data_IF_147150451497
#
_entry.id   IF_147150451497
#
_cell.length_a   1.000
_cell.length_b   1.000
_cell.length_c   1.000
_cell.angle_alpha   90.00
_cell.angle_beta   90.00
_cell.angle_gamma   90.00
#
_symmetry.space_group_name_H-M   'P 1'
#
loop_
_entity.id
_entity.type
_entity.pdbx_description
1 polymer ?
#
# COMPACT_ATOMS: atom_id res chain seq x y z
N UNK A 1 -1.55 -24.58 -17.69
CA UNK A 1 -1.44 -24.39 -16.34
C UNK A 1 -1.82 -22.99 -15.63
N UNK A 2 -2.88 -23.18 -14.99
CA UNK A 2 -2.91 -21.94 -13.96
C UNK A 2 -2.06 -21.46 -13.36
N UNK A 3 -1.23 -20.41 -13.87
CA UNK A 3 -0.60 -19.72 -13.10
C UNK A 3 -1.05 -19.07 -11.79
N UNK A 4 -0.37 -19.21 -10.43
CA UNK A 4 -1.24 -18.56 -9.18
C UNK A 4 -0.16 -17.81 -8.28
N UNK A 5 -0.46 -16.31 -8.49
CA UNK A 5 0.53 -15.85 -7.60
C UNK A 5 -0.34 -15.20 -6.44
N UNK A 6 0.72 -14.56 -5.24
CA UNK A 6 0.40 -14.61 -4.31
C UNK A 6 -0.58 -13.01 -3.91
N UNK A 7 -0.93 -12.35 -3.62
CA UNK A 7 -1.39 -11.22 -3.31
C UNK A 7 -0.77 -10.36 -2.06
N UNK A 8 -0.15 -9.43 -2.69
CA UNK A 8 1.00 -8.93 -1.85
C UNK A 8 0.39 -8.26 -0.63
N UNK A 9 -1.26 -8.06 -0.14
CA UNK A 9 -2.22 -7.25 0.95
C UNK A 9 -2.18 -8.28 1.38
N UNK A 10 -3.31 -9.04 0.70
CA UNK A 10 -3.77 -10.61 2.25
C UNK A 10 -3.23 -11.89 2.23
N UNK A 11 -1.97 -12.17 1.04
CA UNK A 11 -1.22 -13.24 1.48
C UNK A 11 -2.28 -14.65 0.42
N UNK A 12 -3.35 -14.24 0.03
CA UNK A 12 -4.04 -15.07 -0.60
C UNK A 12 -3.62 -15.70 -1.81
N UNK A 13 -3.94 -16.62 -2.61
CA UNK A 13 -3.47 -17.49 -4.02
C UNK A 13 -4.03 -16.79 -4.57
N UNK A 14 -3.88 -15.95 -5.94
CA UNK A 14 -5.06 -15.76 -7.22
C UNK A 14 -4.55 -15.95 -8.35
N UNK A 15 -5.22 -16.12 -9.40
CA UNK A 15 -4.90 -16.43 -11.14
C UNK A 15 -4.11 -15.16 -11.12
N UNK A 16 -3.01 -15.39 -11.98
CA UNK A 16 -2.14 -14.25 -12.35
C UNK A 16 -3.41 -13.77 -13.31
N UNK A 17 -3.77 -13.84 -13.84
CA UNK A 17 -4.50 -12.97 -15.11
C UNK A 17 -5.67 -12.39 -14.25
N UNK A 18 -5.64 -12.21 -13.08
CA UNK A 18 -6.81 -11.57 -12.39
C UNK A 18 -5.72 -9.91 -12.10
N UNK A 19 -6.27 -8.59 -12.69
CA UNK A 19 -5.83 -7.49 -12.07
C UNK A 19 -6.10 -7.75 -10.80
N UNK A 20 -7.22 -7.75 -9.98
CA UNK A 20 -8.10 -7.63 -8.91
C UNK A 20 -7.64 -8.94 -7.98
N UNK A 21 -7.37 -8.89 -6.43
CA UNK A 21 -7.35 -9.78 -5.98
C UNK A 21 -8.95 -10.13 -5.24
N UNK A 22 -9.89 -11.64 -5.49
CA UNK A 22 -10.84 -11.30 -4.99
C UNK A 22 -11.48 -11.57 -3.54
N UNK A 23 -10.41 -11.32 -2.88
CA UNK A 23 -10.27 -11.74 -1.26
C UNK A 23 -10.12 -10.06 -0.82
N UNK A 24 -9.37 -9.60 -1.13
CA UNK A 24 -9.00 -8.52 -0.35
C UNK A 24 -9.73 -7.16 -1.74
N UNK A 25 -9.59 -7.19 -2.49
CA UNK A 25 -10.02 -5.96 -3.65
C UNK A 25 -8.80 -5.63 -4.33
N UNK A 26 -7.76 -5.48 -3.90
CA UNK A 26 -6.29 -4.56 -3.98
C UNK A 26 -6.52 -4.93 -5.21
N UNK A 27 -5.70 -4.24 -5.89
CA UNK A 27 -5.06 -4.46 -7.52
C UNK A 27 -3.76 -5.31 -7.30
N UNK A 28 -4.17 -6.60 -8.39
CA UNK A 28 -2.62 -7.31 -8.47
C UNK A 28 -2.11 -6.72 -9.49
N UNK A 29 -0.97 -6.07 -8.69
CA UNK A 29 0.21 -5.42 -9.84
C UNK A 29 0.43 -6.02 -10.92
N UNK A 30 0.26 -6.86 -11.77
CA UNK A 30 0.97 -7.72 -12.84
C UNK A 30 1.91 -7.07 -13.09
N UNK A 31 3.14 -7.25 -12.97
CA UNK A 31 4.39 -6.41 -12.99
C UNK A 31 4.09 -4.95 -13.15
N UNK A 32 5.30 -3.86 -12.59
CA UNK A 32 6.90 -3.81 -12.94
C UNK A 32 7.60 -3.81 -11.24
N UNK A 33 8.32 -4.47 -10.95
CA UNK A 33 9.78 -4.10 -9.85
C UNK A 33 9.78 -4.03 -8.80
N UNK A 34 10.54 -4.24 -7.86
CA UNK A 34 10.55 -3.85 -6.07
C UNK A 34 10.42 -2.58 -5.65
N UNK A 35 9.88 -1.74 -6.65
CA UNK A 35 9.25 -0.35 -6.40
C UNK A 35 8.30 0.09 -5.62
N UNK A 36 6.78 -1.18 -6.06
CA UNK A 36 5.83 -0.86 -5.99
C UNK A 36 5.83 -0.98 -3.75
N UNK A 37 7.13 -2.17 -2.92
CA UNK A 37 7.28 -2.63 -1.95
C UNK A 37 7.56 -1.01 -1.27
N UNK A 38 8.52 -0.30 -1.99
CA UNK A 38 9.09 1.43 -1.64
C UNK A 38 8.11 2.45 -1.66
N UNK A 39 7.20 2.25 -2.55
CA UNK A 39 6.32 3.20 -2.67
C UNK A 39 5.27 3.27 -1.59
N UNK A 40 4.54 1.96 -0.79
CA UNK A 40 4.01 1.85 0.04
C UNK A 40 4.46 1.66 1.14
N UNK A 41 6.11 2.06 1.38
CA UNK A 41 6.37 2.26 2.83
C UNK A 41 6.74 4.43 2.80
N UNK A 42 7.31 4.67 1.79
CA UNK A 42 6.72 6.05 1.31
C UNK A 42 5.46 7.18 1.68
N UNK A 43 4.33 6.03 1.72
CA UNK A 43 2.89 6.49 1.66
C UNK A 43 2.87 6.91 3.03
N UNK A 44 3.34 5.56 3.89
CA UNK A 44 3.11 5.59 5.68
C UNK A 44 4.37 6.62 5.95
N UNK A 45 5.34 6.87 5.59
CA UNK A 45 6.05 7.69 6.03
C UNK A 45 5.40 9.59 5.99
N UNK A 46 5.39 10.06 4.69
CA UNK A 46 4.54 11.29 4.36
C UNK A 46 3.33 11.35 5.51
N UNK A 47 2.48 10.31 5.61
CA UNK A 47 1.24 10.42 6.30
C UNK A 47 1.63 10.73 8.14
N UNK A 48 2.78 9.89 8.65
CA UNK A 48 3.05 10.30 10.06
C UNK A 48 4.05 11.96 9.74
N UNK A 49 4.47 12.22 8.87
CA UNK A 49 4.91 13.55 8.76
C UNK A 49 3.78 14.84 8.46
N UNK A 50 2.87 14.59 8.16
CA UNK A 50 1.74 15.51 7.84
C UNK A 50 1.24 15.50 9.51
N UNK A 51 0.66 14.05 9.66
CA UNK A 51 0.23 14.07 11.28
C UNK A 51 0.74 14.95 12.07
N UNK A 52 2.29 14.77 12.25
CA UNK A 52 3.20 15.33 13.02
C UNK A 52 3.07 16.97 12.75
N UNK A 53 3.17 17.14 11.75
CA UNK A 53 3.42 19.01 11.72
C UNK A 53 2.03 19.56 12.00
N UNK A 54 0.51 18.75 11.70
CA UNK A 54 -0.81 19.06 12.09
C UNK A 54 -0.55 19.24 13.69
N UNK A 55 -0.09 18.26 14.61
CA UNK A 55 -0.04 18.28 16.24
C UNK A 55 1.01 19.89 16.39
N UNK A 56 1.99 20.02 15.75
CA UNK A 56 2.81 20.95 15.91
C UNK A 56 2.13 22.68 15.85
N UNK A 57 1.63 22.64 14.62
CA UNK A 57 0.57 23.70 14.41
C UNK A 57 -0.09 24.25 15.74
N UNK A 58 -1.41 22.65 15.96
CA UNK A 58 -1.71 23.02 17.17
C UNK A 58 -1.27 23.07 18.10
N UNK A 59 -0.19 23.18 18.61
CA UNK A 59 0.30 23.25 19.64
C UNK A 59 0.69 24.80 19.71
N UNK A 60 1.20 25.52 18.76
CA UNK A 60 1.61 26.38 18.61
C UNK A 60 0.49 27.29 18.41
N UNK A 61 -0.57 26.96 17.88
CA UNK A 61 -2.00 28.13 18.27
C UNK A 61 -2.51 27.85 19.57
N UNK A 62 -2.75 26.87 20.55
CA UNK A 62 -3.02 27.22 21.60
C UNK A 62 -1.89 27.72 22.73
N UNK A 63 -0.82 28.44 22.29
CA UNK A 63 0.41 28.93 23.21
C UNK A 63 0.45 30.53 22.45
#
# INVERSE_FOLDING_TARGET
MNETVKCPHCKNSVPADNLRCFFCGELLDISVGPLSFLSNRFKGLIIAAIALLMIILLLIWLF
#
